data_IF_443936797911
#
_entry.id   IF_443936797911
#
_cell.length_a   1.000
_cell.length_b   1.000
_cell.length_c   1.000
_cell.angle_alpha   90.00
_cell.angle_beta   90.00
_cell.angle_gamma   90.00
#
_symmetry.space_group_name_H-M   'P 1'
#
loop_
_entity.id
_entity.type
_entity.pdbx_description
1 polymer ?
#
# COMPACT_ATOMS: atom_id res chain seq x y z
N UNK A 1 -39.89 -4.25 -56.15
CA UNK A 1 -38.58 -4.92 -55.66
C UNK A 1 -37.61 -3.95 -55.22
N UNK A 2 -37.80 -3.52 -54.09
CA UNK A 2 -36.62 -2.60 -53.95
C UNK A 2 -34.99 -3.16 -53.56
N UNK A 3 -34.48 -2.12 -53.79
CA UNK A 3 -32.80 -2.69 -54.39
C UNK A 3 -32.21 -2.28 -52.96
N UNK A 4 -31.28 -2.91 -52.04
CA UNK A 4 -30.91 -2.59 -50.71
C UNK A 4 -29.84 -1.94 -50.86
N UNK A 5 -29.44 -1.23 -49.92
CA UNK A 5 -28.29 -0.14 -49.69
C UNK A 5 -27.74 -0.93 -48.68
N UNK A 6 -26.39 -1.10 -49.08
CA UNK A 6 -25.61 -1.71 -47.95
C UNK A 6 -23.97 -0.93 -48.28
N UNK A 7 -24.09 -0.46 -47.25
CA UNK A 7 -22.36 0.78 -46.81
C UNK A 7 -22.04 0.35 -45.81
N UNK A 8 -21.35 -0.68 -45.04
CA UNK A 8 -21.08 -0.80 -43.79
C UNK A 8 -19.52 -0.47 -44.12
N UNK A 9 -19.34 0.73 -43.54
CA UNK A 9 -18.21 1.34 -43.08
C UNK A 9 -17.53 0.67 -41.97
N UNK A 10 -16.65 -0.13 -42.32
CA UNK A 10 -16.32 -0.97 -40.59
C UNK A 10 -15.02 0.16 -40.45
N UNK A 11 -15.86 0.65 -39.11
CA UNK A 11 -14.67 1.39 -37.98
C UNK A 11 -14.26 0.80 -37.33
N UNK A 12 -12.85 0.80 -37.49
CA UNK A 12 -11.64 0.25 -36.58
C UNK A 12 -12.21 0.75 -34.78
N UNK A 13 -12.75 -0.70 -34.12
CA UNK A 13 -13.06 -0.68 -32.68
C UNK A 13 -11.59 -1.15 -32.41
N UNK A 14 -10.63 0.04 -32.40
CA UNK A 14 -9.03 -0.14 -31.67
C UNK A 14 -10.07 -0.55 -29.62
N UNK A 15 -9.61 -1.80 -29.63
CA UNK A 15 -10.15 -1.91 -27.96
C UNK A 15 -8.84 -1.82 -27.36
N UNK A 16 -8.93 -1.18 -26.50
CA UNK A 16 -7.67 -0.27 -25.76
C UNK A 16 -7.26 -1.82 -24.83
N UNK A 17 -6.23 -1.50 -24.81
CA UNK A 17 -5.01 -2.17 -23.75
C UNK A 17 -5.30 -1.36 -22.58
N UNK A 18 -6.36 -2.50 -21.85
CA UNK A 18 -6.68 -2.57 -20.54
C UNK A 18 -6.37 -3.73 -19.54
N UNK A 19 -4.90 -4.21 -19.56
CA UNK A 19 -4.33 -4.25 -18.52
C UNK A 19 -5.04 -3.87 -17.37
N UNK A 20 -4.87 -5.10 -16.92
CA UNK A 20 -5.90 -4.89 -15.04
C UNK A 20 -4.86 -3.65 -14.76
N UNK A 21 -5.32 -2.25 -14.51
CA UNK A 21 -4.36 -1.03 -13.53
C UNK A 21 -4.46 -2.02 -12.42
N UNK A 22 -2.78 -2.00 -11.94
CA UNK A 22 -2.61 -2.97 -10.68
C UNK A 22 -2.31 -1.53 -9.87
N UNK A 23 -3.75 -1.61 -9.05
CA UNK A 23 -3.91 -0.91 -7.65
C UNK A 23 -2.79 -1.08 -6.89
N UNK A 24 -2.01 -0.42 -6.85
CA UNK A 24 -0.74 -0.93 -5.42
C UNK A 24 -1.96 -0.47 -3.92
N UNK A 25 -2.24 -1.16 -3.63
CA UNK A 25 -3.41 -1.08 -2.29
C UNK A 25 -2.88 -1.42 -1.13
N UNK A 26 -2.14 -0.43 -0.12
CA UNK A 26 -1.22 -1.06 1.43
C UNK A 26 -2.66 -0.58 2.13
N UNK A 27 -2.64 -1.19 2.87
CA UNK A 27 -3.91 -0.75 4.41
C UNK A 27 -3.19 -1.18 5.25
N UNK A 28 -3.10 -0.77 6.79
CA UNK A 28 -2.49 -0.93 8.27
C UNK A 28 -2.87 -0.18 9.12
N UNK A 29 -3.07 -0.57 10.12
CA UNK A 29 -3.00 0.39 11.50
C UNK A 29 -1.69 -0.02 12.38
N UNK A 30 -1.45 1.04 13.27
CA UNK A 30 -0.69 1.43 13.99
C UNK A 30 -0.64 1.55 15.32
N UNK A 31 -0.14 1.40 16.28
CA UNK A 31 -0.92 1.95 17.75
C UNK A 31 0.22 1.66 18.07
N UNK A 32 0.92 3.10 18.62
CA UNK A 32 2.31 3.55 19.37
C UNK A 32 1.87 3.62 20.93
N UNK A 33 2.81 3.11 21.71
CA UNK A 33 2.82 2.98 23.40
C UNK A 33 4.44 3.74 23.63
N UNK A 34 3.64 4.73 23.54
CA UNK A 34 5.08 5.95 24.20
C UNK A 34 5.75 5.67 25.05
N UNK A 35 4.83 5.24 26.57
CA UNK A 35 5.64 5.01 27.31
C UNK A 35 6.58 4.03 27.68
N UNK A 36 5.74 3.06 26.52
CA UNK A 36 6.88 1.68 26.26
C UNK A 36 7.76 1.84 25.01
N UNK A 37 7.73 2.87 24.34
CA UNK A 37 8.64 3.18 23.00
C UNK A 37 8.39 1.81 22.19
N UNK A 38 7.09 0.98 22.09
CA UNK A 38 6.55 0.43 21.49
C UNK A 38 5.60 0.38 20.56
N UNK A 39 5.97 0.33 19.05
CA UNK A 39 4.39 0.14 17.67
C UNK A 39 4.09 -1.34 17.50
N UNK A 40 3.19 -1.53 17.78
CA UNK A 40 2.48 -2.26 17.03
C UNK A 40 1.57 -2.07 15.40
N UNK A 41 2.39 -2.46 14.47
CA UNK A 41 1.67 -3.09 12.85
C UNK A 41 1.19 -4.28 12.88
N UNK A 42 -0.53 -3.74 12.17
CA UNK A 42 -1.44 -4.71 12.00
C UNK A 42 -1.25 -4.96 10.38
N UNK A 43 -0.88 -5.59 10.01
CA UNK A 43 -1.32 -5.13 8.24
C UNK A 43 -2.42 -5.98 7.80
N UNK A 44 -3.64 -4.76 7.16
CA UNK A 44 -4.95 -5.05 6.88
C UNK A 44 -4.87 -5.83 5.36
N UNK A 45 -4.05 -5.14 4.55
CA UNK A 45 -4.15 -5.86 3.32
C UNK A 45 -2.70 -5.23 2.62
N UNK A 46 -2.68 -5.57 1.66
CA UNK A 46 -1.30 -5.42 0.79
C UNK A 46 -1.59 -6.36 -0.57
N UNK A 47 -1.06 -5.42 -1.76
CA UNK A 47 -1.23 -5.79 -2.95
C UNK A 47 -0.39 -7.41 -3.03
N UNK A 48 0.72 -7.34 -2.65
CA UNK A 48 1.81 -8.66 -2.13
C UNK A 48 1.93 -9.23 -1.32
N UNK A 49 0.59 -9.35 -0.41
CA UNK A 49 0.33 -10.31 1.06
C UNK A 49 1.30 -9.84 1.87
N UNK A 50 2.03 -8.81 2.00
CA UNK A 50 2.45 -8.28 3.17
C UNK A 50 2.68 -7.01 3.28
N UNK A 51 2.89 -6.23 4.32
CA UNK A 51 3.24 -4.66 4.74
C UNK A 51 4.95 -4.53 5.34
N UNK A 52 5.52 -4.15 4.50
CA UNK A 52 6.94 -3.53 4.52
C UNK A 52 6.90 -2.42 5.37
N UNK A 53 7.42 -2.07 7.26
CA UNK A 53 7.69 -0.50 7.22
C UNK A 53 9.10 -0.78 7.26
N UNK A 54 9.90 0.17 7.28
CA UNK A 54 11.13 0.73 7.18
C UNK A 54 11.38 1.94 8.31
N UNK A 55 11.78 2.08 9.06
CA UNK A 55 12.01 2.97 10.24
C UNK A 55 13.30 3.76 10.21
N UNK A 56 13.41 5.20 10.24
CA UNK A 56 14.83 6.09 10.47
C UNK A 56 14.65 6.26 11.91
N UNK A 57 16.15 5.27 12.05
CA UNK A 57 16.73 5.76 13.57
C UNK A 57 16.91 4.48 14.53
N UNK A 58 16.31 4.52 15.93
CA UNK A 58 16.66 3.75 16.05
C UNK A 58 15.73 2.33 16.59
N UNK A 59 14.98 2.08 15.88
CA UNK A 59 14.33 1.23 15.78
C UNK A 59 14.81 -0.66 15.61
N UNK A 60 13.95 -1.06 16.30
CA UNK A 60 14.45 -2.60 15.98
C UNK A 60 13.36 -3.55 16.06
N UNK A 61 13.11 -4.57 15.01
CA UNK A 61 13.89 -4.09 13.93
C UNK A 61 14.06 -2.76 13.42
N UNK A 62 14.52 -2.29 12.22
CA UNK A 62 14.94 -1.54 11.36
C UNK A 62 14.10 -1.11 10.18
N UNK A 63 13.70 -2.52 9.90
CA UNK A 63 12.70 -2.58 8.98
C UNK A 63 11.84 -4.16 9.62
N UNK A 64 10.66 -4.00 9.70
CA UNK A 64 9.39 -4.84 10.16
C UNK A 64 8.54 -5.25 8.62
N UNK A 65 8.07 -6.77 8.81
CA UNK A 65 7.72 -7.14 7.59
C UNK A 65 6.87 -7.76 8.02
N UNK A 66 4.98 -7.68 8.29
CA UNK A 66 4.27 -8.06 8.97
C UNK A 66 3.40 -8.74 7.93
N UNK A 67 2.67 -10.13 7.52
CA UNK A 67 1.68 -10.49 6.16
C UNK A 67 0.33 -10.19 6.70
N UNK A 68 -0.42 -10.15 6.47
CA UNK A 68 -2.00 -9.35 5.72
C UNK A 68 -2.35 -9.89 7.00
N UNK A 69 -3.50 -9.71 7.60
CA UNK A 69 -4.32 -10.24 8.79
C UNK A 69 -2.67 -10.36 10.26
N UNK A 70 -1.47 -10.05 10.13
CA UNK A 70 -0.72 -10.28 11.33
C UNK A 70 -0.35 -8.80 11.48
N UNK A 71 0.02 -8.81 13.10
CA UNK A 71 0.56 -7.99 14.13
C UNK A 71 2.31 -7.80 13.68
N UNK A 72 2.89 -7.06 13.75
CA UNK A 72 3.98 -6.92 14.20
C UNK A 72 4.79 -5.88 15.30
N UNK A 73 5.32 -6.15 16.41
CA UNK A 73 5.73 -4.96 16.84
C UNK A 73 7.34 -4.67 16.89
N UNK A 74 7.52 -3.19 16.60
CA UNK A 74 8.92 -2.91 16.88
C UNK A 74 9.22 -1.68 17.97
N UNK A 75 10.21 -2.27 18.51
CA UNK A 75 10.73 -1.19 19.35
C UNK A 75 11.63 -0.09 19.54
N UNK A 76 11.64 0.76 20.60
CA UNK A 76 12.85 1.65 20.14
C UNK A 76 11.97 2.57 18.87
N UNK A 77 10.65 2.69 19.12
CA UNK A 77 9.93 3.64 18.55
C UNK A 77 8.97 4.50 19.34
N UNK A 78 8.72 5.92 18.66
CA UNK A 78 7.81 6.87 19.74
C UNK A 78 6.99 7.81 18.95
N UNK A 79 5.96 8.34 19.59
CA UNK A 79 5.26 9.54 18.81
C UNK A 79 6.59 10.37 18.21
N UNK A 80 6.44 11.15 16.89
CA UNK A 80 8.28 11.75 16.16
C UNK A 80 8.76 10.73 15.83
N UNK A 81 8.70 9.04 15.61
CA UNK A 81 9.66 8.40 15.30
C UNK A 81 8.86 8.58 13.29
N UNK A 82 10.31 8.76 12.11
CA UNK A 82 10.00 9.01 11.10
C UNK A 82 10.04 7.43 10.31
N UNK A 83 8.89 6.85 9.88
CA UNK A 83 9.01 5.57 9.05
C UNK A 83 7.99 5.83 7.83
N UNK A 84 8.65 5.03 6.75
CA UNK A 84 7.50 4.68 5.39
C UNK A 84 7.45 3.31 5.58
N UNK A 85 6.03 3.11 5.13
CA UNK A 85 5.60 1.77 4.63
C UNK A 85 5.16 1.23 3.41
N UNK A 86 5.39 0.35 2.64
CA UNK A 86 5.48 -0.14 1.01
C UNK A 86 4.52 -1.55 1.11
N UNK A 87 4.08 -2.00 0.12
CA UNK A 87 3.69 -3.63 -0.19
C UNK A 87 5.06 -3.99 -0.15
N UNK A 88 6.02 -3.71 -0.54
CA UNK A 88 7.37 -4.70 -0.72
C UNK A 88 7.71 -5.07 -2.03
N UNK A 89 6.88 -4.76 -3.25
CA UNK A 89 6.78 -5.04 -4.87
C UNK A 89 7.98 -4.43 -5.65
N UNK A 90 8.21 -5.44 -6.34
CA UNK A 90 8.96 -4.71 -7.30
C UNK A 90 8.77 -2.66 -7.65
N UNK A 91 9.84 -1.88 -7.35
CA UNK A 91 9.52 -0.50 -7.85
C UNK A 91 8.29 0.43 -6.76
N UNK A 92 7.69 -0.50 -5.41
CA UNK A 92 6.83 0.22 -4.44
C UNK A 92 7.60 1.55 -3.82
N UNK A 93 7.24 2.30 -3.97
CA UNK A 93 7.78 3.70 -3.60
C UNK A 93 6.99 3.89 -1.98
N UNK A 94 8.21 3.88 -1.17
CA UNK A 94 7.55 4.26 -0.07
C UNK A 94 7.30 5.78 0.32
N UNK A 95 5.95 6.44 1.04
CA UNK A 95 6.10 7.51 1.29
C UNK A 95 6.29 7.69 3.34
N UNK A 96 7.44 8.66 2.99
CA UNK A 96 7.60 8.66 4.58
C UNK A 96 6.41 9.57 5.56
N UNK A 97 6.26 8.94 6.57
CA UNK A 97 5.00 9.35 7.78
C UNK A 97 5.82 9.32 8.94
N UNK A 98 5.20 10.11 9.80
CA UNK A 98 5.48 10.49 11.45
C UNK A 98 4.48 9.50 12.22
N UNK A 99 5.35 8.53 13.15
CA UNK A 99 4.11 7.93 14.33
C UNK A 99 3.90 9.16 15.48
N UNK A 100 2.71 8.93 14.70
CA UNK A 100 1.57 9.64 16.23
C UNK A 100 1.48 8.95 17.32
N UNK A 101 1.06 9.53 18.55
CA UNK A 101 0.57 8.43 19.61
C UNK A 101 -0.65 8.18 19.34
N UNK A 102 -0.85 6.93 20.25
CA UNK A 102 -2.08 5.96 20.15
C UNK A 102 -2.32 5.25 18.36
N UNK A 103 -3.69 4.53 18.67
CA UNK A 103 -4.25 3.88 17.12
C UNK A 103 -3.94 4.95 16.29
N UNK A 104 -3.45 4.49 14.97
CA UNK A 104 -3.78 4.82 13.53
C UNK A 104 -4.37 3.65 12.60
N UNK A 105 -5.19 4.21 11.64
CA UNK A 105 -5.19 3.28 10.18
C UNK A 105 -4.95 4.38 9.58
N UNK A 106 -4.00 3.52 8.63
CA UNK A 106 -3.33 4.25 7.30
C UNK A 106 -4.21 3.70 5.96
N UNK A 107 -4.19 3.93 4.87
CA UNK A 107 -4.30 3.43 3.46
C UNK A 107 -4.10 4.11 2.51
N UNK A 108 -3.23 3.59 2.11
CA UNK A 108 -2.85 3.73 0.55
C UNK A 108 -3.09 2.99 -0.50
N UNK A 109 -3.87 3.50 -1.22
CA UNK A 109 -4.12 3.38 -2.84
C UNK A 109 -3.61 4.38 -4.12
N UNK A 110 -2.15 3.52 -4.55
CA UNK A 110 -1.65 4.47 -6.03
C UNK A 110 -2.42 3.84 -7.21
N UNK A 111 -2.66 4.22 -8.02
CA UNK A 111 -3.33 3.91 -9.36
C UNK A 111 -1.78 3.72 -10.00
N UNK A 112 -1.86 2.90 -10.42
CA UNK A 112 -0.43 2.63 -11.04
C UNK A 112 -0.88 3.13 -12.56
N UNK A 113 -0.79 4.15 -13.24
CA UNK A 113 -0.92 4.47 -14.39
C UNK A 113 -0.32 3.53 -15.94
#
# INVERSE_FOLDING_TARGET
MFKAMALIATLAATLAACGPARFDELSYSVDVDGDQRVALFTCRKSSSGQCVFRFDGNASPATATVAVNETGAVSGVGPGTSYCSTSGGDGAMCQAQTLQLGKQTIRHSKRSS
#
